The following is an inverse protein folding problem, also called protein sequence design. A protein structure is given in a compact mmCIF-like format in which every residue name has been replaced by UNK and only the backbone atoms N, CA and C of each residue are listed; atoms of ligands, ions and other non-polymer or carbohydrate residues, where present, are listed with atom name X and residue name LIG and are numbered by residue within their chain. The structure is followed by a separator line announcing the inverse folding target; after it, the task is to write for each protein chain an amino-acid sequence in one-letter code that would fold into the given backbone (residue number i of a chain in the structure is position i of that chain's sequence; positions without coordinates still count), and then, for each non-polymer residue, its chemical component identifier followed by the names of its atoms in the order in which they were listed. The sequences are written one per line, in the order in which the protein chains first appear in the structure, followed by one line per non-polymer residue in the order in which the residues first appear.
data_IF_456640214955
#
_entry.id   IF_456640214955
#
_cell.length_a   1.000
_cell.length_b   1.000
_cell.length_c   1.000
_cell.angle_alpha   90.00
_cell.angle_beta   90.00
_cell.angle_gamma   90.00
#
_symmetry.space_group_name_H-M   'P 1'
#
loop_
_entity.id
_entity.type
_entity.pdbx_description
1 polymer ?
#
# COMPACT_ATOMS: atom_id res chain seq x y z
N UNK A 1 21.81 13.19 -9.17
CA UNK A 1 20.66 13.42 -8.36
C UNK A 1 21.90 12.59 -7.17
N UNK A 2 21.29 14.31 -6.01
CA UNK A 2 21.10 13.80 -4.80
C UNK A 2 20.90 12.70 -3.91
N UNK A 3 21.51 11.96 -3.24
CA UNK A 3 21.24 10.75 -2.74
C UNK A 3 20.12 11.10 -1.56
N UNK A 4 20.11 12.20 -1.05
CA UNK A 4 19.05 12.71 -0.17
C UNK A 4 17.71 13.14 -0.93
N UNK A 5 17.78 13.37 -2.19
CA UNK A 5 16.30 13.78 -2.75
C UNK A 5 15.21 12.52 -2.86
N UNK A 6 15.77 11.35 -2.68
CA UNK A 6 14.83 10.10 -3.43
C UNK A 6 14.02 9.81 -1.79
N UNK A 7 14.91 10.01 -0.97
CA UNK A 7 14.76 10.17 0.67
C UNK A 7 13.31 10.91 1.06
N UNK A 8 13.75 12.03 0.58
CA UNK A 8 12.98 13.18 1.29
C UNK A 8 11.76 12.75 0.73
N UNK A 9 11.22 12.58 -1.01
CA UNK A 9 10.39 12.34 -1.76
C UNK A 9 9.26 10.70 -1.35
N UNK A 10 10.17 10.20 -0.56
CA UNK A 10 9.46 9.17 -0.03
C UNK A 10 8.79 9.51 1.21
N UNK A 11 9.77 9.96 2.14
CA UNK A 11 9.03 10.64 3.81
C UNK A 11 7.88 11.64 3.76
N UNK A 12 7.71 12.25 2.07
CA UNK A 12 6.65 12.57 2.20
C UNK A 12 5.73 11.62 1.46
N UNK A 13 5.90 11.41 0.51
CA UNK A 13 4.99 10.56 -0.23
C UNK A 13 4.00 9.06 0.33
N UNK A 14 4.74 8.51 1.51
CA UNK A 14 4.68 7.53 2.31
C UNK A 14 3.40 8.09 3.19
N UNK A 15 4.06 9.13 4.12
CA UNK A 15 2.31 9.78 4.87
C UNK A 15 1.33 9.79 4.17
N UNK A 16 1.07 10.71 3.30
CA UNK A 16 0.64 11.37 2.10
C UNK A 16 -0.22 10.20 1.72
N UNK A 17 -0.02 8.85 1.02
CA UNK A 17 -0.47 8.00 0.80
C UNK A 17 -1.21 6.75 1.85
N UNK A 18 -0.50 7.03 2.89
CA UNK A 18 -1.32 6.04 4.03
C UNK A 18 -2.73 7.15 4.59
N UNK A 19 -2.88 8.65 4.33
CA UNK A 19 -3.64 9.66 4.46
C UNK A 19 -4.81 9.30 3.38
N UNK A 20 -4.44 9.51 2.10
CA UNK A 20 -5.09 9.01 1.14
C UNK A 20 -6.70 7.57 1.28
N UNK A 21 -5.10 6.11 2.19
CA UNK A 21 -5.46 5.36 2.12
C UNK A 21 -6.74 5.04 2.85
N UNK A 22 -6.43 6.07 4.40
CA UNK A 22 -7.46 6.25 5.29
C UNK A 22 -8.50 7.33 4.67
N UNK A 23 -8.53 7.59 4.02
CA UNK A 23 -9.54 8.72 3.35
C UNK A 23 -10.23 8.21 2.60
N UNK A 24 -9.89 7.01 1.78
CA UNK A 24 -10.89 5.78 1.09
C UNK A 24 -11.31 4.78 1.71
N UNK A 25 -10.61 4.49 2.78
CA UNK A 25 -11.61 3.90 4.02
C UNK A 25 -12.82 4.34 4.17
N UNK A 26 -12.50 5.72 5.32
CA UNK A 26 -14.03 6.18 6.02
C UNK A 26 -14.56 6.82 5.05
N UNK A 27 -14.07 7.82 3.79
CA UNK A 27 -14.67 8.36 3.06
C UNK A 27 -15.58 8.12 1.92
N UNK A 28 -15.33 6.44 1.58
CA UNK A 28 -15.50 5.93 0.55
C UNK A 28 -16.26 4.50 0.78
N UNK A 29 -15.37 3.84 2.23
CA UNK A 29 -16.02 2.56 2.08
C UNK A 29 -16.97 2.16 3.13
N UNK A 30 -16.68 3.27 4.07
CA UNK A 30 -17.55 2.96 5.40
C UNK A 30 -18.39 4.09 5.48
N UNK A 31 -18.30 5.25 4.50
CA UNK A 31 -19.43 6.38 4.26
C UNK A 31 -20.66 5.95 3.65
N UNK A 32 -22.21 6.34 4.66
CA UNK A 32 -23.28 5.84 4.75
C UNK A 32 -24.02 6.23 3.27
N UNK A 33 -23.64 7.28 3.04
CA UNK A 33 -24.12 8.05 1.66
C UNK A 33 -23.60 6.72 0.92
N UNK A 34 -23.06 6.51 0.26
CA UNK A 34 -22.49 5.98 -0.55
C UNK A 34 -23.40 4.23 -0.29
N UNK A 35 -23.84 3.74 0.55
CA UNK A 35 -24.78 2.80 0.71
C UNK A 35 -25.92 2.99 -0.14
N UNK A 36 -27.08 3.85 0.14
CA UNK A 36 -27.81 4.87 -0.24
C UNK A 36 -28.03 4.71 -1.72
N UNK A 37 -26.80 5.78 -2.30
CA UNK A 37 -26.49 5.93 -4.10
C UNK A 37 -25.78 4.47 -4.70
N UNK A 38 -25.72 3.25 -3.97
CA UNK A 38 -25.27 2.00 -4.61
C UNK A 38 -26.37 1.20 -4.44
N UNK A 39 -27.05 1.07 -3.22
CA UNK A 39 -28.55 0.59 -3.61
C UNK A 39 -29.34 0.87 -4.83
N UNK A 40 -29.22 2.21 -5.35
CA UNK A 40 -30.52 2.93 -6.16
C UNK A 40 -29.98 2.76 -7.74
N UNK A 41 -28.70 2.65 -7.50
CA UNK A 41 -27.96 2.87 -9.08
C UNK A 41 -26.74 2.09 -8.98
N UNK A 42 -26.98 1.01 -8.87
CA UNK A 42 -25.83 -0.17 -8.91
C UNK A 42 -24.48 -0.34 -10.00
N UNK A 43 -24.69 0.28 -11.25
CA UNK A 43 -23.95 0.00 -12.33
C UNK A 43 -23.20 1.68 -12.32
N UNK A 44 -23.19 2.25 -11.46
CA UNK A 44 -22.27 3.61 -11.48
C UNK A 44 -20.71 2.99 -10.87
N UNK A 45 -20.20 3.53 -11.43
CA UNK A 45 -18.31 3.70 -11.66
C UNK A 45 -17.96 3.51 -10.48
N UNK A 46 -18.64 4.24 -9.54
CA UNK A 46 -18.15 4.78 -7.49
C UNK A 46 -18.70 3.28 -7.20
N UNK A 47 -19.74 2.56 -7.07
CA UNK A 47 -20.13 1.47 -6.93
C UNK A 47 -19.39 0.26 -7.07
N UNK A 48 -19.24 0.32 -8.66
CA UNK A 48 -18.29 -0.59 -9.01
C UNK A 48 -16.76 -0.85 -8.03
N UNK A 49 -16.58 0.61 -7.87
CA UNK A 49 -15.13 0.75 -7.29
C UNK A 49 -15.06 0.07 -6.23
N UNK A 50 -15.89 0.78 -5.44
CA UNK A 50 -16.30 0.18 -4.13
C UNK A 50 -16.68 -1.37 -3.77
N UNK A 51 -17.15 -1.80 -4.62
CA UNK A 51 -16.83 -3.39 -4.41
C UNK A 51 -16.15 -4.06 -4.97
N UNK A 52 -15.34 -4.13 -6.04
CA UNK A 52 -14.19 -4.18 -6.46
C UNK A 52 -13.08 -4.32 -5.46
N UNK A 53 -12.87 -2.77 -4.36
CA UNK A 53 -12.08 -2.55 -3.16
C UNK A 53 -12.68 -3.95 -2.17
N UNK A 54 -13.73 -3.38 -2.11
CA UNK A 54 -14.46 -4.48 -1.04
C UNK A 54 -13.86 -6.22 -1.66
N UNK A 55 -13.43 -6.68 -2.57
CA UNK A 55 -13.30 -8.36 -3.01
C UNK A 55 -11.73 -8.01 -2.76
N UNK A 56 -10.64 -6.79 -3.36
CA UNK A 56 -9.66 -7.09 -3.18
C UNK A 56 -8.63 -7.04 -1.66
N UNK A 57 -9.79 -6.57 -0.39
CA UNK A 57 -10.05 -6.41 0.77
C UNK A 57 -10.38 -7.67 1.22
N UNK A 58 -10.95 -8.29 0.68
CA UNK A 58 -11.28 -9.60 1.16
C UNK A 58 -10.59 -10.81 0.95
N UNK A 59 -10.17 -10.72 -0.28
CA UNK A 59 -9.16 -11.82 -1.00
C UNK A 59 -8.21 -11.16 -1.27
N UNK A 60 -7.60 -10.52 -0.02
CA UNK A 60 -6.06 -9.72 0.60
C UNK A 60 -5.20 -9.29 -0.23
N UNK A 61 -5.67 -9.12 -1.19
CA UNK A 61 -4.79 -8.95 -2.86
C UNK A 61 -3.68 -8.03 -2.58
N UNK A 62 -4.05 -6.50 -1.56
CA UNK A 62 -3.10 -5.87 -2.02
C UNK A 62 -1.74 -6.21 -0.15
N UNK A 63 -2.41 -7.04 0.67
CA UNK A 63 -1.13 -7.93 1.60
C UNK A 63 -0.45 -8.67 1.08
N UNK A 64 -1.12 -9.28 0.00
CA UNK A 64 -0.14 -10.62 -0.65
C UNK A 64 1.21 -10.07 -1.30
N UNK A 65 0.40 -8.74 -2.27
CA UNK A 65 1.40 -8.02 -3.18
C UNK A 65 2.55 -7.52 -2.58
N UNK A 66 1.87 -6.54 -1.21
CA UNK A 66 2.79 -6.30 -0.15
C UNK A 66 4.03 -7.16 0.14
N UNK A 67 3.61 -8.62 0.40
CA UNK A 67 4.21 -9.03 1.47
C UNK A 67 5.67 -9.61 0.13
N UNK A 68 4.76 -10.24 -0.70
CA UNK A 68 5.67 -10.63 -1.56
C UNK A 68 6.66 -9.56 -2.27
N UNK A 69 6.45 -8.53 -2.67
CA UNK A 69 7.91 -7.72 -3.03
C UNK A 69 8.59 -7.47 -1.98
N UNK A 70 7.90 -7.22 -0.86
CA UNK A 70 8.74 -7.00 0.23
C UNK A 70 9.93 -8.23 0.67
N UNK A 71 9.44 -9.50 0.24
CA UNK A 71 10.25 -10.74 0.90
C UNK A 71 11.71 -10.30 -0.42
N UNK A 72 10.88 -10.39 -1.56
CA UNK A 72 11.63 -10.41 -2.90
C UNK A 72 12.66 -8.87 -2.69
N UNK A 73 12.20 -7.82 -2.38
CA UNK A 73 13.24 -6.87 -2.08
C UNK A 73 14.41 -6.88 -1.05
N UNK A 74 13.88 -8.28 -0.12
CA UNK A 74 15.31 -8.24 0.94
C UNK A 74 16.04 -8.98 0.25
N UNK A 75 16.10 -9.66 -0.52
CA UNK A 75 16.77 -10.61 -1.18
C UNK A 75 18.02 -10.03 -2.43
N UNK A 76 16.96 -9.10 -3.29
CA UNK A 76 17.54 -8.77 -4.30
C UNK A 76 18.67 -7.32 -4.10
N UNK A 77 19.81 -7.58 -4.22
CA UNK A 77 20.88 -6.45 -3.83
C UNK A 77 20.34 -4.70 -4.95
N UNK A 78 21.37 -3.73 -4.56
CA UNK A 78 21.52 -2.90 -4.92
C UNK A 78 19.99 -1.96 -5.60
N UNK A 79 19.63 -1.11 -6.41
CA UNK A 79 18.89 -0.22 -6.69
C UNK A 79 17.40 -1.49 -6.95
N UNK A 80 17.29 -2.55 -7.57
CA UNK A 80 16.39 -3.26 -8.36
C UNK A 80 15.48 -3.43 -6.22
N UNK A 81 16.11 -4.35 -5.14
CA UNK A 81 15.60 -4.81 -4.23
C UNK A 81 15.31 -3.14 -3.29
N UNK A 82 15.45 -1.70 -3.43
CA UNK A 82 15.34 -0.57 -3.20
C UNK A 82 13.83 -0.04 -3.90
N UNK A 83 13.95 -0.51 -4.89
CA UNK A 83 12.33 -0.37 -5.66
C UNK A 83 11.68 -1.20 -5.11
N UNK A 84 11.95 -2.37 -5.19
CA UNK A 84 10.86 -3.77 -5.09
C UNK A 84 10.53 -3.45 -3.44
N UNK A 85 11.23 -2.55 -2.61
CA UNK A 85 10.83 -2.12 -1.39
C UNK A 85 10.06 -1.04 -1.24
N UNK A 86 10.14 -0.10 -2.43
CA UNK A 86 9.25 0.63 -2.40
C UNK A 86 7.92 0.09 -2.22
N UNK A 87 8.19 -0.63 -3.78
CA UNK A 87 6.71 -0.88 -4.16
C UNK A 87 6.03 -1.98 -3.00
N UNK A 88 6.61 -2.45 -2.13
CA UNK A 88 6.32 -3.04 -0.92
C UNK A 88 5.53 -2.02 -0.17
N UNK A 89 6.27 -0.96 0.28
CA UNK A 89 5.32 0.20 1.24
C UNK A 89 4.10 1.00 0.23
N UNK A 90 4.23 1.08 -0.82
CA UNK A 90 3.05 1.34 -1.35
C UNK A 90 2.10 0.37 -1.52
N UNK A 91 2.07 -0.84 -1.45
CA UNK A 91 1.06 -1.82 -1.30
C UNK A 91 0.60 -1.70 0.28
N UNK A 92 1.60 -2.24 0.81
CA UNK A 92 1.60 -2.27 2.20
C UNK A 92 0.63 -0.92 3.30
N UNK A 93 0.96 0.07 2.76
CA UNK A 93 0.23 0.80 3.65
C UNK A 93 -1.37 1.16 3.19
N UNK A 94 -1.46 0.83 2.02
CA UNK A 94 -2.85 0.50 2.00
C UNK A 94 -3.71 -0.71 2.56
N UNK A 95 -2.61 -2.10 2.10
CA UNK A 95 -3.25 -2.98 2.70
C UNK A 95 -3.63 -3.00 4.38
N UNK A 96 -2.40 -1.85 5.03
CA UNK A 96 -2.86 -2.09 6.76
C UNK A 96 -4.07 -1.02 7.01
N UNK A 97 -3.87 0.13 5.99
CA UNK A 97 -5.20 0.75 5.96
C UNK A 97 -6.70 0.13 6.19
N UNK A 98 -6.44 -0.49 5.03
CA UNK A 98 -7.77 -1.66 4.15
C UNK A 98 -7.94 -2.72 5.12
N UNK A 99 -7.86 -3.15 6.35
CA UNK A 99 -7.83 -3.82 7.19
C UNK A 99 -7.05 -5.06 7.21
N UNK A 100 -5.91 -5.65 6.15
CA UNK A 100 -5.37 -6.53 6.32
C UNK A 100 -3.85 -6.22 6.68
N UNK A 101 -3.87 -6.36 7.97
CA UNK A 101 -3.06 -6.12 9.37
C UNK A 101 -2.03 -7.58 9.58
N UNK A 102 -2.63 -9.28 8.92
CA UNK A 102 -2.20 -10.16 8.98
C UNK A 102 -0.77 -9.95 8.36
N UNK A 103 -1.22 -9.63 7.25
CA UNK A 103 0.29 -9.51 5.98
C UNK A 103 0.82 -8.05 6.13
N UNK A 104 0.02 -7.24 5.87
CA UNK A 104 0.73 -5.47 5.73
C UNK A 104 2.26 -5.18 6.92
N UNK A 105 1.60 -5.76 7.93
CA UNK A 105 2.38 -5.38 8.97
C UNK A 105 4.03 -5.88 9.12
N UNK A 106 3.88 -7.04 8.76
CA UNK A 106 5.27 -8.18 8.15
C UNK A 106 6.12 -7.12 7.07
N UNK A 107 4.88 -6.95 5.48
CA UNK A 107 5.57 -6.15 4.46
C UNK A 107 5.69 -4.71 4.77
N UNK A 108 5.50 -3.96 5.45
CA UNK A 108 6.04 -2.65 5.49
C UNK A 108 7.34 -3.05 6.59
N UNK A 109 7.06 -3.51 7.76
CA UNK A 109 8.48 -3.53 8.51
C UNK A 109 9.32 -4.39 7.33
N UNK A 110 9.70 -5.22 7.03
CA UNK A 110 10.58 -5.79 5.85
C UNK A 110 10.95 -4.84 5.11
N UNK A 111 10.50 -4.08 4.27
CA UNK A 111 10.58 -3.28 3.33
C UNK A 111 11.15 -1.92 3.40
N UNK A 112 10.88 -1.79 5.26
CA UNK A 112 11.37 -0.46 6.08
C UNK A 112 12.64 -0.65 6.10
N UNK A 113 13.00 -1.78 6.76
CA UNK A 113 14.52 -2.53 7.17
C UNK A 113 15.45 -2.77 5.66
N UNK A 114 14.69 -2.79 4.19
CA UNK A 114 14.98 -2.69 3.25
C UNK A 114 15.70 -1.81 2.81
N UNK A 115 14.70 -0.55 3.02
CA UNK A 115 15.12 0.91 2.57
C UNK A 115 16.19 1.51 2.99
N UNK A 116 16.42 1.24 4.81
CA UNK A 116 17.53 1.94 5.42
C UNK A 116 18.32 0.86 5.58
N UNK A 117 18.61 -0.52 4.91
CA UNK A 117 19.89 -0.83 4.83
C UNK A 117 20.96 -0.37 4.03
N UNK A 118 21.73 -0.27 4.78
CA UNK A 118 23.16 0.02 4.03
C UNK A 118 23.41 -0.49 3.07
N UNK A 119 24.32 0.09 1.73
CA UNK A 119 24.49 -0.48 0.59
C UNK A 119 25.72 -1.46 1.83
N UNK A 120 25.83 -2.43 0.99
CA UNK A 120 27.20 -3.45 1.07
C UNK A 120 28.61 -3.15 0.27
N UNK A 121 29.30 -2.42 0.56
CA UNK A 121 30.21 -1.98 -0.09
C UNK A 121 30.81 -3.25 -0.94
N UNK A 122 30.76 -2.95 -2.16
CA UNK A 122 31.75 -4.07 -3.17
C UNK A 122 33.11 -3.86 -2.97
#
# INVERSE_FOLDING_TARGET
MSRRLPLILLLIALPLWLAASYAARYGFMEDGQWVGLCADEASRWECQARSNLGLMIHFKVLGWAALITSVLAFFVPGRAGWALAVLGMVFGLPALALYNTTFAVFAVVIAGLRLVRKPRGA
#
